data_IF_716244035543
#
_entry.id   IF_716244035543
#
_cell.length_a   1.000
_cell.length_b   1.000
_cell.length_c   1.000
_cell.angle_alpha   90.00
_cell.angle_beta   90.00
_cell.angle_gamma   90.00
#
_symmetry.space_group_name_H-M   'P 1'
#
loop_
_entity.id
_entity.type
_entity.pdbx_description
1 polymer ?
#
# COMPACT_ATOMS: atom_id res chain seq x y z
N UNK A 1 35.53 -10.02 17.12
CA UNK A 1 34.47 -8.57 16.20
C UNK A 1 34.12 -9.12 15.32
N UNK A 2 33.16 -8.76 14.72
CA UNK A 2 32.56 -8.75 13.74
C UNK A 2 33.19 -7.93 12.71
N UNK A 3 33.81 -7.75 11.47
CA UNK A 3 34.38 -7.66 10.49
C UNK A 3 33.65 -6.18 10.30
N UNK A 4 34.55 -4.99 10.02
CA UNK A 4 34.13 -3.73 9.23
C UNK A 4 33.77 -3.58 7.95
N UNK A 5 32.68 -3.47 7.78
CA UNK A 5 31.73 -3.75 6.65
C UNK A 5 30.78 -4.45 6.67
N UNK A 6 30.61 -5.52 7.27
CA UNK A 6 29.59 -5.86 7.58
C UNK A 6 27.81 -4.93 7.50
N UNK A 7 27.66 -5.60 6.05
CA UNK A 7 25.99 -4.58 6.45
C UNK A 7 24.85 -5.26 7.55
N UNK A 8 24.81 -4.38 8.45
CA UNK A 8 23.35 -4.72 9.49
C UNK A 8 22.66 -5.26 8.78
N UNK A 9 21.74 -6.36 9.72
CA UNK A 9 20.61 -7.28 9.27
C UNK A 9 19.51 -6.36 9.46
N UNK A 10 18.73 -6.30 8.51
CA UNK A 10 17.20 -5.92 8.97
C UNK A 10 16.89 -5.78 10.14
N UNK A 11 17.22 -6.88 11.35
CA UNK A 11 16.31 -7.07 12.53
C UNK A 11 17.25 -5.53 13.42
N UNK A 12 18.62 -5.70 12.86
CA UNK A 12 19.75 -4.98 13.72
C UNK A 12 19.52 -3.29 13.55
N UNK A 13 18.63 -3.19 12.34
CA UNK A 13 18.45 -2.23 11.81
C UNK A 13 17.20 -1.55 12.69
N UNK A 14 16.26 -2.07 12.10
CA UNK A 14 14.98 -1.90 13.10
C UNK A 14 15.27 -1.37 15.14
N UNK A 15 15.58 -2.31 15.46
CA UNK A 15 16.19 -2.28 16.65
C UNK A 15 17.19 -0.84 17.24
N UNK A 16 18.11 -0.47 16.24
CA UNK A 16 18.25 0.75 16.44
C UNK A 16 17.36 1.65 15.67
N UNK A 17 16.03 1.35 15.52
CA UNK A 17 15.07 2.36 15.09
C UNK A 17 14.86 2.93 13.96
N UNK A 18 16.54 2.56 13.15
CA UNK A 18 16.08 3.02 11.68
C UNK A 18 14.80 3.23 11.04
N UNK A 19 14.32 3.71 10.15
CA UNK A 19 13.41 3.69 9.42
C UNK A 19 13.92 3.48 7.93
N UNK A 20 13.43 2.03 7.44
CA UNK A 20 13.35 1.07 6.47
C UNK A 20 12.72 1.31 5.76
N UNK A 21 12.61 1.74 4.13
CA UNK A 21 11.98 2.01 3.14
C UNK A 21 11.91 0.58 2.18
N UNK A 22 11.01 -0.06 1.80
CA UNK A 22 11.19 -1.16 0.94
C UNK A 22 9.97 -1.84 0.07
N UNK A 23 9.99 -2.01 -1.39
CA UNK A 23 8.62 -2.54 -1.71
C UNK A 23 8.23 -4.01 -1.32
N UNK A 24 6.76 -4.20 -1.69
CA UNK A 24 6.28 -5.37 -1.06
C UNK A 24 5.67 -6.19 -2.25
N UNK A 25 6.52 -6.10 -3.67
CA UNK A 25 6.37 -6.67 -5.02
C UNK A 25 6.93 -8.01 -4.68
N UNK A 26 7.70 -8.28 -3.12
CA UNK A 26 8.07 -9.80 -2.87
C UNK A 26 6.92 -10.59 -2.38
N UNK A 27 5.96 -10.61 -2.09
CA UNK A 27 4.89 -11.25 -1.88
C UNK A 27 4.81 -12.29 -2.70
N UNK A 28 4.62 -12.20 -4.14
CA UNK A 28 4.68 -13.09 -5.16
C UNK A 28 5.87 -13.91 -6.02
N UNK A 29 6.93 -13.01 -5.32
CA UNK A 29 8.19 -13.15 -5.72
C UNK A 29 8.59 -14.71 -5.06
N UNK A 30 8.36 -14.14 -3.17
CA UNK A 30 8.46 -15.45 -2.36
C UNK A 30 7.33 -16.59 -2.34
N UNK A 31 6.39 -15.98 -3.03
CA UNK A 31 5.10 -17.47 -3.51
C UNK A 31 5.53 -17.77 -4.55
N UNK A 32 5.88 -17.37 -5.61
CA UNK A 32 6.77 -18.61 -6.51
C UNK A 32 7.92 -19.01 -6.30
N UNK A 33 8.49 -18.70 -5.59
CA UNK A 33 9.66 -19.60 -4.47
C UNK A 33 9.15 -20.58 -3.19
N UNK A 34 7.85 -20.35 -3.11
CA UNK A 34 7.37 -21.46 -1.66
C UNK A 34 7.44 -20.79 -0.64
N UNK A 35 8.11 -20.25 -0.37
CA UNK A 35 8.42 -19.48 1.09
C UNK A 35 7.55 -18.97 2.24
N UNK A 36 6.33 -18.59 1.30
CA UNK A 36 4.99 -17.39 1.57
C UNK A 36 3.61 -18.16 0.76
N UNK A 37 2.80 -17.98 1.52
CA UNK A 37 1.20 -18.43 0.85
C UNK A 37 0.76 -17.26 0.91
N UNK A 38 0.47 -16.36 -0.44
CA UNK A 38 -0.16 -15.38 -0.34
C UNK A 38 -1.74 -15.19 -0.32
N UNK A 39 -2.39 -14.21 0.76
CA UNK A 39 -3.83 -14.36 0.82
C UNK A 39 -4.35 -13.55 1.79
N UNK A 40 -5.91 -13.65 2.36
CA UNK A 40 -6.85 -12.74 3.09
C UNK A 40 -5.79 -13.41 4.75
N UNK A 41 -6.10 -12.43 5.45
CA UNK A 41 -6.19 -13.05 6.71
C UNK A 41 -5.04 -12.74 8.18
N UNK A 42 -4.09 -12.65 6.99
CA UNK A 42 -2.91 -12.04 7.92
C UNK A 42 -3.12 -10.85 9.42
N UNK A 43 -3.57 -9.87 9.21
CA UNK A 43 -3.98 -8.98 10.07
C UNK A 43 -4.52 -9.71 11.49
N UNK A 44 -5.30 -10.72 11.55
CA UNK A 44 -6.09 -10.97 12.21
C UNK A 44 -5.56 -12.16 13.05
N UNK A 45 -4.31 -12.79 12.66
CA UNK A 45 -2.87 -13.67 12.90
C UNK A 45 -2.14 -12.66 14.17
N UNK A 46 -2.12 -11.82 13.94
CA UNK A 46 -0.95 -10.83 14.53
C UNK A 46 -1.81 -10.04 15.68
N UNK A 47 -3.25 -9.69 15.59
CA UNK A 47 -3.97 -9.18 17.00
C UNK A 47 -4.68 -10.10 18.16
N UNK A 48 -5.16 -11.75 17.13
CA UNK A 48 -5.44 -12.46 18.09
C UNK A 48 -4.53 -13.82 18.58
N UNK A 49 -3.54 -13.29 17.85
CA UNK A 49 -2.60 -14.91 18.34
C UNK A 49 -1.01 -14.34 18.08
N UNK A 50 -0.77 -13.39 18.69
CA UNK A 50 0.76 -12.34 19.06
C UNK A 50 2.12 -13.01 19.04
N UNK A 51 1.46 -14.24 19.90
CA UNK A 51 2.24 -15.34 20.57
C UNK A 51 2.84 -16.23 19.28
N UNK A 52 2.27 -15.85 18.10
CA UNK A 52 2.63 -17.41 16.98
C UNK A 52 4.07 -16.70 15.86
N UNK A 53 4.42 -15.60 16.59
CA UNK A 53 5.97 -15.01 16.84
C UNK A 53 6.64 -14.82 15.46
N UNK A 54 6.28 -13.59 14.81
CA UNK A 54 7.25 -12.85 14.27
C UNK A 54 7.53 -11.55 14.49
N UNK A 55 8.99 -11.31 14.45
CA UNK A 55 9.61 -10.74 14.97
C UNK A 55 9.58 -9.11 14.05
N UNK A 56 8.86 -9.23 12.46
CA UNK A 56 7.84 -7.95 11.90
C UNK A 56 7.10 -8.35 12.01
N UNK A 57 5.80 -7.71 12.21
CA UNK A 57 4.47 -7.96 11.84
C UNK A 57 3.74 -6.71 11.15
N UNK A 58 2.97 -6.92 10.56
CA UNK A 58 2.52 -5.84 9.16
C UNK A 58 1.31 -6.14 8.29
N UNK A 59 0.82 -5.38 7.11
CA UNK A 59 0.10 -5.51 6.00
C UNK A 59 0.54 -4.96 4.98
N UNK A 60 0.16 -5.64 3.94
CA UNK A 60 0.42 -5.41 2.34
C UNK A 60 -0.99 -6.01 1.35
N UNK A 61 -1.08 -5.42 0.65
CA UNK A 61 -2.36 -4.90 -0.63
C UNK A 61 -3.15 -4.44 -0.14
N UNK A 62 -4.20 -5.08 -1.42
CA UNK A 62 -5.80 -5.14 -1.03
C UNK A 62 -6.90 -3.71 -0.38
N UNK A 63 -5.27 -2.70 0.24
CA UNK A 63 -6.40 -2.00 0.53
C UNK A 63 -5.32 -0.34 0.50
N UNK A 64 -6.16 0.49 0.60
CA UNK A 64 -5.51 1.85 0.35
C UNK A 64 -4.37 2.63 2.21
N UNK A 65 -3.72 3.30 1.73
CA UNK A 65 -2.66 3.54 3.08
C UNK A 65 -3.31 4.17 4.49
N UNK A 66 -4.85 4.52 4.21
CA UNK A 66 -5.04 5.09 5.22
C UNK A 66 -5.65 3.73 6.05
N UNK A 67 -6.62 3.10 5.60
CA UNK A 67 -6.81 1.35 5.96
C UNK A 67 -5.72 0.99 6.71
N UNK A 68 -4.44 0.58 6.02
CA UNK A 68 -3.86 0.05 6.21
C UNK A 68 -2.98 0.58 7.66
N UNK A 69 -2.87 1.75 7.71
CA UNK A 69 -1.91 2.42 8.65
C UNK A 69 -2.87 2.44 10.42
N UNK A 70 -4.23 2.20 9.67
CA UNK A 70 -5.35 1.92 10.75
C UNK A 70 -5.03 0.66 11.54
N UNK A 71 -5.30 -0.67 10.40
CA UNK A 71 -4.96 -1.82 10.89
C UNK A 71 -4.22 -2.03 11.64
N UNK A 72 -2.65 -1.24 11.19
CA UNK A 72 -1.36 -1.70 11.94
C UNK A 72 -1.34 -1.17 13.27
N UNK A 73 -1.73 -0.05 13.27
CA UNK A 73 -2.09 0.76 14.99
C UNK A 73 -2.87 -0.28 15.96
N UNK A 74 -4.01 -1.21 15.61
CA UNK A 74 -4.55 -2.04 16.31
C UNK A 74 -4.41 -3.43 16.21
N UNK A 75 -3.37 -3.89 15.34
CA UNK A 75 -2.29 -5.04 15.74
C UNK A 75 -0.99 -4.72 16.64
N UNK A 76 -0.65 -3.46 16.44
CA UNK A 76 0.27 -2.66 17.70
C UNK A 76 -0.57 -2.82 19.23
N UNK A 77 -1.57 -2.37 18.98
CA UNK A 77 -2.27 -2.43 20.06
C UNK A 77 -2.50 -4.00 21.16
N UNK A 78 -2.65 -5.04 19.98
CA UNK A 78 -3.10 -6.28 20.23
C UNK A 78 -1.52 -6.79 20.83
N UNK A 79 -0.76 -6.58 19.76
CA UNK A 79 0.95 -6.89 20.47
C UNK A 79 1.48 -6.27 22.04
N UNK A 80 0.97 -5.21 22.31
CA UNK A 80 1.53 -4.30 23.27
C UNK A 80 0.54 -4.81 24.45
N UNK A 81 -1.03 -5.37 24.29
CA UNK A 81 -1.65 -5.86 25.60
C UNK A 81 -1.15 -6.99 25.26
N UNK A 82 -0.50 -7.83 24.77
CA UNK A 82 -0.03 -9.39 25.28
C UNK A 82 1.32 -9.32 25.61
N UNK A 83 1.70 -7.91 25.84
CA UNK A 83 3.29 -7.91 27.00
C UNK A 83 4.54 -8.16 25.89
N UNK A 84 4.19 -8.77 24.31
CA UNK A 84 4.76 -8.91 23.28
C UNK A 84 5.57 -7.43 22.48
N UNK A 85 6.81 -7.59 21.94
CA UNK A 85 7.26 -6.79 21.14
C UNK A 85 7.44 -7.19 19.74
N UNK A 86 6.97 -6.60 18.93
CA UNK A 86 7.51 -6.87 17.08
C UNK A 86 7.74 -5.17 16.52
N UNK A 87 8.78 -5.67 15.40
CA UNK A 87 8.58 -3.82 14.78
C UNK A 87 7.11 -4.21 13.46
N UNK A 88 6.99 -2.91 13.12
CA UNK A 88 5.57 -2.71 12.36
C UNK A 88 5.94 -2.30 11.13
N UNK A 89 5.16 -2.76 10.27
CA UNK A 89 5.39 -2.95 8.92
C UNK A 89 3.65 -2.11 8.20
N UNK A 90 4.03 -1.67 7.01
CA UNK A 90 2.93 -1.37 6.17
C UNK A 90 3.27 -1.14 4.44
N UNK A 91 2.72 -2.14 3.93
CA UNK A 91 2.99 -1.76 2.18
C UNK A 91 1.60 -1.71 1.77
N UNK A 92 0.70 -1.08 1.61
CA UNK A 92 -0.74 -0.45 1.24
C UNK A 92 -0.41 -0.57 -0.48
N UNK A 93 -1.88 -0.49 -0.75
CA UNK A 93 -1.88 -0.41 -2.43
C UNK A 93 -1.35 0.88 -2.84
N UNK A 94 -1.19 1.28 -3.91
CA UNK A 94 -1.26 2.54 -4.53
C UNK A 94 -2.39 3.64 -5.00
N UNK A 95 -3.59 2.85 -4.31
CA UNK A 95 -4.69 3.05 -5.19
C UNK A 95 -5.23 3.84 -4.01
N UNK A 96 -7.01 4.95 -4.08
CA UNK A 96 -7.37 4.84 -3.29
C UNK A 96 -8.54 3.98 -3.26
N UNK A 97 -8.98 3.25 -2.56
CA UNK A 97 -10.46 2.40 -2.13
C UNK A 97 -11.18 2.63 -0.88
N UNK A 98 -11.49 3.48 -1.20
CA UNK A 98 -12.56 4.42 0.07
C UNK A 98 -13.91 3.33 -0.19
N UNK A 99 -13.95 2.63 -0.90
CA UNK A 99 -15.33 1.66 -1.06
C UNK A 99 -15.24 0.37 -1.23
N UNK A 100 -14.13 -0.44 -1.03
CA UNK A 100 -13.74 -1.83 -0.76
C UNK A 100 -14.78 -2.64 0.36
N UNK A 101 -14.91 -3.67 0.21
CA UNK A 101 -15.29 -4.09 1.83
C UNK A 101 -13.77 -5.04 1.93
N UNK A 102 -14.09 -5.90 3.07
CA UNK A 102 -13.48 -7.05 3.85
C UNK A 102 -12.42 -8.03 2.77
N UNK A 103 -12.81 -7.74 1.15
CA UNK A 103 -12.06 -8.17 0.20
C UNK A 103 -11.03 -8.33 -0.58
N UNK A 104 -11.45 -6.45 -0.05
CA UNK A 104 -10.33 -5.64 -1.00
C UNK A 104 -10.62 -4.88 -2.23
N UNK A 105 -9.49 -4.10 -3.13
CA UNK A 105 -9.71 -4.23 -4.17
C UNK A 105 -9.85 -5.17 -5.31
N UNK A 106 -9.74 -5.92 -5.07
CA UNK A 106 -10.39 -6.90 -6.30
C UNK A 106 -11.56 -7.31 -6.51
N UNK A 107 -12.79 -7.03 -5.76
CA UNK A 107 -14.35 -7.05 -5.82
C UNK A 107 -14.00 -5.83 -6.61
N UNK A 108 -13.71 -4.76 -6.60
CA UNK A 108 -13.82 -3.51 -7.47
C UNK A 108 -13.87 -3.48 -8.85
N UNK A 109 -15.22 -2.84 -9.72
CA UNK A 109 -15.22 -3.75 -10.80
C UNK A 109 -13.92 -2.75 -11.68
N UNK A 110 -13.63 -2.30 -11.34
CA UNK A 110 -12.13 -2.03 -12.38
C UNK A 110 -11.18 -2.80 -12.02
N UNK A 111 -11.09 -3.45 -11.30
CA UNK A 111 -9.95 -4.60 -11.33
C UNK A 111 -10.04 -5.75 -12.35
N UNK A 112 -8.62 -5.90 -12.84
CA UNK A 112 -7.02 -4.85 -12.93
C UNK A 112 -6.95 -3.71 -14.04
N UNK A 113 -7.71 -3.50 -14.81
CA UNK A 113 -7.60 -3.15 -16.41
C UNK A 113 -8.50 -1.75 -16.21
N UNK A 114 -8.50 -1.08 -15.17
CA UNK A 114 -9.46 0.23 -15.04
C UNK A 114 -9.29 1.24 -13.85
N UNK A 115 -7.93 1.06 -13.32
CA UNK A 115 -7.66 1.56 -11.81
C UNK A 115 -7.14 2.72 -11.67
N UNK A 116 -6.75 2.93 -13.47
CA UNK A 116 -5.97 4.61 -13.62
C UNK A 116 -6.47 6.14 -12.67
N UNK A 117 -7.42 5.81 -12.73
CA UNK A 117 -8.17 6.84 -11.53
C UNK A 117 -8.07 7.32 -10.01
N UNK A 118 -7.33 5.67 -9.68
CA UNK A 118 -7.24 5.68 -8.62
C UNK A 118 -6.14 5.92 -7.87
N UNK A 119 -5.00 5.95 -9.04
CA UNK A 119 -3.66 5.90 -8.61
C UNK A 119 -3.24 7.47 -7.57
N UNK A 120 -2.94 7.00 -6.52
CA UNK A 120 -1.86 8.29 -5.71
C UNK A 120 -1.18 8.65 -5.90
N UNK A 121 -1.11 10.02 -5.28
CA UNK A 121 -0.42 10.82 -5.93
C UNK A 121 1.17 10.89 -5.04
N UNK A 122 1.88 11.96 -5.18
CA UNK A 122 3.10 11.66 -4.68
C UNK A 122 3.08 12.59 -3.42
N UNK A 123 2.14 13.19 -3.34
CA UNK A 123 1.82 14.18 -2.23
C UNK A 123 0.86 12.96 -1.29
N UNK A 124 0.02 12.10 -1.52
CA UNK A 124 -0.76 11.65 -0.83
C UNK A 124 0.40 10.04 0.22
N UNK A 125 1.46 10.00 -1.39
CA UNK A 125 2.53 8.88 -0.58
C UNK A 125 3.21 9.96 0.70
N UNK A 126 3.78 11.19 0.20
CA UNK A 126 4.24 11.71 1.65
C UNK A 126 3.11 11.72 2.97
N UNK A 127 2.00 11.97 2.46
CA UNK A 127 1.20 12.31 3.93
C UNK A 127 0.85 10.70 4.32
N UNK A 128 0.89 9.53 3.65
CA UNK A 128 1.19 8.36 4.09
C UNK A 128 2.10 8.20 5.33
N UNK A 129 3.82 8.27 4.51
CA UNK A 129 4.99 8.37 4.95
C UNK A 129 4.77 8.35 6.22
N UNK A 130 4.44 9.73 6.38
CA UNK A 130 4.07 10.59 7.78
C UNK A 130 3.02 10.00 8.63
N UNK A 131 2.13 9.92 8.41
CA UNK A 131 1.50 9.19 8.96
C UNK A 131 1.51 7.38 9.65
N UNK A 132 2.33 6.72 8.99
CA UNK A 132 3.01 5.57 9.36
C UNK A 132 4.14 5.72 10.12
N UNK A 133 4.82 6.91 10.35
CA UNK A 133 6.00 6.87 11.15
C UNK A 133 5.40 7.20 12.44
N UNK A 134 4.06 8.43 12.03
CA UNK A 134 4.17 8.83 13.40
C UNK A 134 3.37 7.87 13.97
N UNK A 135 2.45 6.97 13.72
CA UNK A 135 2.27 5.56 14.27
C UNK A 135 2.93 4.51 14.98
N UNK A 136 4.40 4.32 14.43
CA UNK A 136 5.41 3.62 15.29
C UNK A 136 5.74 2.60 14.37
N UNK A 137 5.30 3.19 12.90
CA UNK A 137 5.60 2.01 11.57
C UNK A 137 7.05 2.51 11.62
N UNK A 138 7.96 1.42 11.30
CA UNK A 138 9.59 1.26 10.85
C UNK A 138 9.81 1.01 9.36
N UNK A 139 9.36 -0.25 9.36
CA UNK A 139 9.40 -0.64 7.61
C UNK A 139 7.98 -0.26 6.85
N UNK A 140 8.28 1.28 6.20
CA UNK A 140 7.31 1.74 5.53
C UNK A 140 7.58 1.65 3.98
N UNK A 141 6.66 1.01 3.19
CA UNK A 141 6.74 0.48 1.89
C UNK A 141 5.53 0.59 1.38
N UNK A 142 5.34 -0.28 -0.12
CA UNK A 142 3.95 -0.22 -0.69
C UNK A 142 3.90 -1.89 -1.87
N UNK A 143 2.64 -1.58 -2.38
CA UNK A 143 2.28 -2.80 -3.22
C UNK A 143 2.25 -2.63 -4.55
N UNK A 144 0.54 -3.14 -4.99
CA UNK A 144 0.18 -3.25 -6.29
C UNK A 144 -0.04 -1.19 -6.81
N UNK A 145 0.72 -1.49 -7.56
CA UNK A 145 0.00 0.44 -7.98
C UNK A 145 1.28 1.19 -7.85
N UNK A 146 2.45 1.02 -6.88
CA UNK A 146 3.60 1.14 -6.43
C UNK A 146 4.60 1.81 -7.38
N UNK A 147 5.38 3.14 -7.99
CA UNK A 147 6.00 3.00 -8.79
C UNK A 147 7.27 3.69 -8.22
N UNK A 148 8.32 4.00 -8.76
CA UNK A 148 9.42 4.68 -8.42
C UNK A 148 9.12 5.76 -7.53
N UNK A 149 8.68 6.86 -8.09
CA UNK A 149 8.63 8.22 -7.64
C UNK A 149 7.62 7.77 -6.46
N UNK A 150 6.74 6.79 -6.30
CA UNK A 150 5.67 6.37 -4.88
C UNK A 150 7.08 6.07 -3.80
N UNK A 151 8.14 5.44 -4.26
CA UNK A 151 9.24 5.04 -2.94
C UNK A 151 9.48 6.08 -2.65
N UNK A 152 10.20 7.06 -4.01
CA UNK A 152 10.78 8.19 -3.72
C UNK A 152 10.41 9.34 -2.94
N UNK A 153 8.96 9.62 -2.56
CA UNK A 153 8.07 10.21 -2.36
C UNK A 153 7.94 9.96 -0.59
N UNK A 154 7.60 8.50 -0.39
CA UNK A 154 8.48 7.81 1.12
C UNK A 154 9.00 8.46 1.69
N UNK A 155 10.66 8.08 0.63
CA UNK A 155 11.81 8.14 1.56
C UNK A 155 12.21 9.94 1.90
N UNK A 156 11.57 10.80 0.63
CA UNK A 156 11.80 11.99 0.45
C UNK A 156 11.14 13.03 1.73
N UNK A 157 9.95 12.39 2.26
CA UNK A 157 9.01 12.93 3.36
C UNK A 157 9.65 12.57 4.38
N UNK A 158 10.45 11.49 4.74
CA UNK A 158 11.11 10.72 5.87
C UNK A 158 13.22 11.19 6.01
N UNK A 159 13.13 11.86 4.80
CA UNK A 159 14.48 12.01 5.11
C UNK A 159 15.21 12.89 6.19
N UNK A 160 14.31 13.72 6.98
CA UNK A 160 14.70 14.67 8.25
C UNK A 160 15.40 13.48 8.98
N UNK A 161 14.42 12.71 9.35
CA UNK A 161 14.30 11.28 10.47
C UNK A 161 15.57 10.38 9.90
N UNK A 162 15.58 10.12 8.83
CA UNK A 162 17.03 9.47 8.22
C UNK A 162 18.18 9.74 7.63
N UNK A 163 17.98 11.44 7.40
CA UNK A 163 19.31 12.08 7.65
C UNK A 163 19.98 12.47 6.10
N UNK A 164 19.62 11.75 5.10
CA UNK A 164 19.40 11.75 4.02
C UNK A 164 18.83 11.91 2.84
N UNK A 165 18.62 12.35 1.62
CA UNK A 165 17.55 12.04 0.34
C UNK A 165 18.16 10.53 -0.76
N UNK A 166 17.03 10.12 -1.20
CA UNK A 166 17.71 9.16 -1.84
C UNK A 166 18.08 9.63 -3.43
N UNK A 167 18.95 8.56 -3.87
CA UNK A 167 19.43 9.04 -5.26
C UNK A 167 18.34 9.50 -6.35
N UNK A 168 17.19 9.17 -6.36
CA UNK A 168 16.08 9.78 -6.69
C UNK A 168 15.88 11.31 -7.19
N UNK A 169 16.08 11.65 -5.98
CA UNK A 169 15.96 13.05 -5.47
C UNK A 169 16.83 13.82 -6.15
N UNK A 170 17.72 13.51 -6.66
CA UNK A 170 18.78 14.34 -7.80
C UNK A 170 18.20 15.05 -8.66
N UNK A 171 16.78 14.31 -9.34
CA UNK A 171 16.19 14.70 -10.76
C UNK A 171 14.55 15.17 -10.21
N UNK A 172 14.81 15.86 -9.18
CA UNK A 172 13.28 15.85 -8.56
C UNK A 172 13.89 17.22 -7.19
N UNK A 173 12.59 18.20 -7.44
CA UNK A 173 12.39 19.66 -6.35
C UNK A 173 11.87 18.87 -5.06
N UNK A 174 11.49 19.29 -4.29
CA UNK A 174 10.75 18.84 -3.31
C UNK A 174 9.79 19.93 -3.14
N UNK A 175 8.28 19.56 -2.94
CA UNK A 175 7.02 20.04 -3.11
C UNK A 175 6.80 21.07 -4.65
N UNK A 176 7.68 20.99 -5.21
CA UNK A 176 7.20 21.02 -6.70
C UNK A 176 8.44 22.12 -7.18
N UNK A 177 9.41 22.50 -6.49
CA UNK A 177 10.15 23.53 -6.25
C UNK A 177 11.09 23.32 -7.85
N UNK A 178 11.03 22.32 -8.49
CA UNK A 178 11.34 22.34 -10.03
C UNK A 178 10.49 23.50 -10.56
N UNK A 179 9.33 23.46 -10.16
CA UNK A 179 8.85 24.53 -11.16
C UNK A 179 8.99 26.39 -10.73
N UNK A 180 10.06 26.71 -9.90
CA UNK A 180 10.55 27.93 -9.60
C UNK A 180 10.19 28.76 -11.06
N UNK A 181 11.42 27.96 -11.78
CA UNK A 181 11.76 28.34 -13.32
C UNK A 181 11.15 28.65 -14.18
N UNK A 182 9.70 28.39 -13.91
CA UNK A 182 8.50 27.99 -15.35
C UNK A 182 8.59 29.49 -15.91
N UNK A 183 7.99 29.50 -17.01
CA UNK A 183 7.80 30.99 -17.65
C UNK A 183 6.47 31.30 -17.16
N UNK A 184 5.41 30.82 -16.96
CA UNK A 184 4.15 31.47 -16.43
C UNK A 184 4.13 31.82 -14.83
N UNK A 185 3.32 32.87 -14.36
CA UNK A 185 3.41 32.94 -13.07
C UNK A 185 2.86 31.79 -12.09
N UNK A 186 1.41 31.68 -12.63
CA UNK A 186 0.46 30.61 -11.93
C UNK A 186 1.30 29.14 -11.87
N UNK A 187 2.04 28.80 -12.73
CA UNK A 187 2.73 27.57 -12.30
C UNK A 187 3.89 27.51 -11.15
N UNK A 188 5.12 28.61 -11.60
CA UNK A 188 5.82 28.96 -10.38
C UNK A 188 5.36 29.08 -8.61
N UNK A 189 3.54 29.50 -8.71
CA UNK A 189 3.05 29.44 -7.62
C UNK A 189 2.62 28.53 -7.11
N UNK A 190 2.97 27.51 -7.72
CA UNK A 190 2.57 25.77 -7.66
C UNK A 190 4.12 25.43 -6.62
N UNK A 191 4.67 26.25 -6.58
CA UNK A 191 6.41 25.38 -6.08
C UNK A 191 6.35 25.83 -4.42
N UNK A 192 4.88 25.36 -4.04
CA UNK A 192 5.17 24.73 -2.13
C UNK A 192 4.45 24.29 -1.75
N UNK A 193 4.48 23.59 -0.91
CA UNK A 193 3.95 22.54 0.51
C UNK A 193 2.83 22.50 0.53
N UNK A 194 2.14 24.09 0.43
CA UNK A 194 0.73 24.12 0.98
C UNK A 194 -0.26 24.23 -0.17
N UNK A 195 0.69 24.19 -1.56
CA UNK A 195 -0.40 24.02 -2.28
C UNK A 195 -0.77 22.88 -2.97
N UNK A 196 0.01 21.67 -3.03
CA UNK A 196 0.19 20.39 -3.47
C UNK A 196 -0.76 19.67 -2.08
N UNK A 197 -0.78 20.14 -0.86
CA UNK A 197 -1.29 19.33 0.06
C UNK A 197 -2.90 19.66 0.03
N UNK A 198 -3.28 20.85 -0.43
CA UNK A 198 -4.62 21.76 -0.57
C UNK A 198 -5.55 21.33 -1.63
N UNK A 199 -4.79 20.85 -2.72
CA UNK A 199 -4.81 20.86 -4.07
C UNK A 199 -5.64 19.30 -4.14
N UNK A 200 -7.53 19.19 -4.72
CA UNK A 200 -7.74 18.05 -4.17
C UNK A 200 -8.20 18.39 -5.99
N UNK A 201 -7.36 16.77 -6.59
CA UNK A 201 -6.97 17.05 -7.94
C UNK A 201 -8.66 16.49 -8.65
N UNK A 202 -9.00 16.84 -9.73
CA UNK A 202 -10.21 16.38 -10.52
C UNK A 202 -9.76 15.21 -11.07
N UNK A 203 -10.78 14.21 -11.32
CA UNK A 203 -10.73 13.17 -11.50
C UNK A 203 -10.55 13.36 -13.33
N UNK A 204 -11.35 14.27 -13.97
CA UNK A 204 -11.39 14.80 -15.43
C UNK A 204 -11.79 13.62 -16.20
N UNK A 205 -13.32 12.75 -15.35
CA UNK A 205 -14.22 12.22 -15.85
C UNK A 205 -15.31 12.57 -15.49
N UNK A 206 -16.06 13.30 -15.82
CA UNK A 206 -17.25 14.09 -15.67
C UNK A 206 -18.46 12.95 -15.25
N UNK A 207 -18.34 11.89 -16.15
CA UNK A 207 -19.75 11.47 -16.31
C UNK A 207 -19.25 9.69 -15.28
N UNK A 208 -18.37 9.87 -14.77
CA UNK A 208 -17.81 8.75 -13.83
C UNK A 208 -18.35 9.13 -12.23
N UNK A 209 -18.83 8.02 -11.74
CA UNK A 209 -19.08 8.23 -10.35
C UNK A 209 -17.40 8.34 -9.58
N UNK A 210 -17.47 8.77 -8.60
CA UNK A 210 -16.44 8.40 -7.52
C UNK A 210 -16.16 7.44 -7.06
N UNK A 211 -16.81 6.31 -6.57
CA UNK A 211 -16.72 5.00 -6.30
C UNK A 211 -17.57 4.39 -6.44
N UNK A 212 -17.30 2.66 -6.49
CA UNK A 212 -18.03 1.84 -6.93
C UNK A 212 -18.71 0.69 -5.87
N UNK A 213 -19.28 -0.22 -6.14
CA UNK A 213 -19.93 -1.40 -5.50
C UNK A 213 -19.13 -2.10 -5.82
N UNK A 214 -18.56 -2.87 -5.01
CA UNK A 214 -17.74 -4.01 -5.22
C UNK A 214 -19.13 -5.64 -5.13
N UNK A 215 -17.92 -6.41 -6.01
CA UNK A 215 -18.57 -7.20 -6.78
C UNK A 215 -18.64 -8.50 -5.73
N UNK A 216 -20.04 -9.09 -4.98
CA UNK A 216 -19.63 -10.16 -3.80
C UNK A 216 -20.69 -11.53 -4.69
N UNK A 217 -21.95 -10.99 -5.07
CA UNK A 217 -22.57 -12.10 -6.04
C UNK A 217 -23.45 -13.27 -5.00
N UNK A 218 -23.42 -12.89 -3.45
CA UNK A 218 -23.92 -13.41 -2.68
C UNK A 218 -22.93 -14.64 -1.97
N UNK A 219 -21.80 -14.85 -2.88
CA UNK A 219 -20.38 -15.75 -2.67
C UNK A 219 -19.64 -15.63 -1.12
N UNK A 220 -19.63 -16.32 -0.55
CA UNK A 220 -18.70 -16.35 0.52
C UNK A 220 -17.75 -17.68 0.72
N UNK A 221 -16.64 -17.39 1.80
CA UNK A 221 -15.57 -18.27 1.74
C UNK A 221 -16.15 -20.21 1.95
N UNK A 222 -15.22 -20.64 1.24
CA UNK A 222 -15.44 -22.20 0.66
C UNK A 222 -16.85 -22.80 -0.43
N UNK A 223 -17.11 -21.24 -0.62
CA UNK A 223 -17.99 -21.50 -2.11
C UNK A 223 -17.31 -22.44 -3.46
N UNK A 224 -17.73 -23.17 -3.98
CA UNK A 224 -17.39 -23.73 -5.10
C UNK A 224 -16.43 -22.33 -6.32
N UNK A 225 -17.27 -21.78 -6.38
CA UNK A 225 -16.87 -20.13 -7.46
C UNK A 225 -15.66 -19.77 -6.81
N UNK A 226 -15.12 -19.80 -5.81
CA UNK A 226 -14.11 -18.88 -4.85
C UNK A 226 -13.06 -19.94 -5.33
N UNK A 227 -13.20 -21.09 -5.16
CA UNK A 227 -12.21 -22.31 -5.11
C UNK A 227 -10.85 -22.27 -6.97
N UNK A 228 -9.61 -22.13 -6.28
CA UNK A 228 -8.57 -21.83 -7.61
C UNK A 228 -8.59 -22.96 -8.61
N UNK A 229 -9.25 -22.93 -9.69
CA UNK A 229 -9.35 -24.06 -10.69
C UNK A 229 -7.64 -24.02 -11.11
N UNK A 230 -7.42 -25.41 -11.43
CA UNK A 230 -6.88 -26.46 -11.90
C UNK A 230 -6.53 -25.88 -13.73
N UNK A 231 -7.49 -25.36 -14.23
CA UNK A 231 -7.60 -25.02 -15.12
C UNK A 231 -8.66 -23.85 -16.06
N UNK A 232 -8.38 -23.39 -17.15
CA UNK A 232 -8.84 -21.93 -17.38
C UNK A 232 -10.11 -21.90 -16.96
N UNK A 233 -10.80 -20.96 -16.34
CA UNK A 233 -12.60 -21.22 -16.44
C UNK A 233 -13.10 -21.63 -18.20
N UNK A 234 -13.99 -22.32 -18.29
CA UNK A 234 -14.26 -22.38 -19.04
C UNK A 234 -15.26 -21.65 -19.90
N UNK A 235 -15.63 -21.64 -21.34
CA UNK A 235 -16.21 -20.76 -22.22
C UNK A 235 -18.34 -20.98 -21.46
N UNK A 236 -18.31 -22.09 -20.96
CA UNK A 236 -19.67 -22.38 -20.31
C UNK A 236 -19.48 -21.59 -18.97
N UNK A 237 -18.85 -21.97 -18.36
CA UNK A 237 -18.64 -21.04 -16.96
C UNK A 237 -18.91 -19.58 -17.08
N UNK A 238 -17.23 -19.26 -17.77
CA UNK A 238 -17.46 -17.87 -17.85
C UNK A 238 -19.08 -16.84 -18.56
N UNK A 239 -20.06 -17.75 -19.61
CA UNK A 239 -20.97 -17.53 -19.69
C UNK A 239 -21.84 -17.01 -18.43
N UNK A 240 -22.08 -18.00 -17.50
CA UNK A 240 -22.46 -18.26 -16.52
C UNK A 240 -22.32 -16.73 -15.48
N UNK A 241 -21.21 -16.49 -15.95
CA UNK A 241 -20.53 -15.71 -14.56
C UNK A 241 -20.81 -14.04 -15.45
N UNK A 242 -20.77 -13.94 -16.81
CA UNK A 242 -21.18 -13.10 -17.51
C UNK A 242 -22.77 -12.59 -17.24
N UNK A 243 -23.60 -13.85 -16.88
CA UNK A 243 -24.69 -13.24 -16.99
C UNK A 243 -25.31 -12.90 -15.49
N UNK A 244 -24.38 -13.16 -14.20
CA UNK A 244 -24.33 -12.73 -13.40
C UNK A 244 -23.63 -11.17 -13.06
N UNK A 245 -22.99 -10.60 -13.82
CA UNK A 245 -22.44 -9.45 -13.97
C UNK A 245 -23.23 -8.89 -14.46
N UNK A 246 -23.82 -8.81 -15.62
CA UNK A 246 -24.82 -7.92 -15.90
C UNK A 246 -26.05 -7.78 -15.91
N UNK A 247 -26.72 -8.70 -14.21
CA UNK A 247 -27.62 -7.83 -13.65
C UNK A 247 -27.44 -7.28 -12.58
N UNK A 248 -25.90 -6.93 -12.08
CA UNK A 248 -25.56 -5.96 -10.99
C UNK A 248 -24.99 -4.56 -11.10
N UNK A 249 -24.67 -4.29 -12.63
CA UNK A 249 -24.70 -3.18 -13.39
C UNK A 249 -26.07 -2.12 -14.02
#
# INVERSE_FOLDING_TARGET
>A
MAPAGAKKGILERLDAGEIVVGDGGFVFALEKRGYVKAGPWTPEAAAEHPEAGAQIVGINCHFDPETCVKTVKLMKEGVEKAGLKAHYMSQPLAYHTPDCNCQGFIDLPEFPFSLEPRILTRWDMQKYAREAYNAGIRYIGGCCGFEPYHVRALAEELAPERGFLPAGSEKHGNWGSGLEMHTKPWVRARARRDYWEKLKPASGRPFCPSMAMPDGWGVTKGHADLMQQKEATSQEQLKALFDKANKTH
#
